data_IF_265169233207
#
_entry.id   IF_265169233207
#
_cell.length_a   1.000
_cell.length_b   1.000
_cell.length_c   1.000
_cell.angle_alpha   90.00
_cell.angle_beta   90.00
_cell.angle_gamma   90.00
#
_symmetry.space_group_name_H-M   'P 1'
#
loop_
_entity.id
_entity.type
_entity.pdbx_description
1 polymer ?
#
# COMPACT_ATOMS: atom_id res chain seq x y z
N UNK A 1 53.49 6.91 82.49
CA UNK A 1 52.07 6.93 81.97
C UNK A 1 52.12 7.15 79.83
N UNK A 2 51.20 6.35 79.63
CA UNK A 2 50.40 6.87 78.09
C UNK A 2 51.57 7.76 77.30
N UNK A 3 51.90 7.30 75.89
CA UNK A 3 50.89 6.02 75.00
C UNK A 3 52.18 5.42 73.73
N UNK A 4 51.55 4.04 73.68
CA UNK A 4 52.00 3.54 72.38
C UNK A 4 51.16 4.16 70.79
N UNK A 5 51.67 4.27 69.78
CA UNK A 5 51.34 4.46 68.59
C UNK A 5 52.57 3.77 67.56
N UNK A 6 52.66 2.50 67.09
CA UNK A 6 53.48 1.78 66.48
C UNK A 6 52.49 1.32 65.10
N UNK A 7 52.49 2.18 64.06
CA UNK A 7 52.25 2.10 62.52
C UNK A 7 52.33 0.33 62.36
N UNK A 8 51.20 -0.59 61.82
CA UNK A 8 51.33 -1.48 60.95
C UNK A 8 50.98 -1.37 59.49
N UNK A 9 52.01 -0.95 58.74
CA UNK A 9 51.99 -1.30 57.46
C UNK A 9 51.44 -2.87 57.01
N UNK A 10 49.88 -2.56 56.40
CA UNK A 10 49.43 -3.83 55.71
C UNK A 10 49.93 -4.07 54.16
N UNK A 11 50.63 -4.58 53.84
CA UNK A 11 51.02 -4.98 52.43
C UNK A 11 49.82 -6.04 51.77
N UNK A 12 49.20 -5.18 51.41
CA UNK A 12 48.11 -6.06 50.38
C UNK A 12 48.71 -6.42 49.08
N UNK A 13 48.80 -7.67 48.67
CA UNK A 13 49.42 -8.74 47.67
C UNK A 13 48.27 -8.64 46.36
N UNK A 14 47.85 -7.73 45.86
CA UNK A 14 46.71 -7.99 44.48
C UNK A 14 48.00 -9.32 43.63
N UNK A 15 46.37 -10.16 43.45
CA UNK A 15 46.57 -11.20 42.89
C UNK A 15 45.30 -10.67 41.67
N UNK A 16 46.54 -10.56 40.04
CA UNK A 16 45.60 -10.36 39.03
C UNK A 16 45.06 -11.80 38.23
N UNK A 17 43.72 -11.93 38.67
CA UNK A 17 43.13 -12.71 38.09
C UNK A 17 43.15 -12.45 36.37
N UNK A 18 43.63 -13.60 35.90
CA UNK A 18 43.69 -13.49 34.19
C UNK A 18 42.69 -14.42 33.90
N UNK A 19 41.20 -13.68 34.23
CA UNK A 19 40.30 -14.29 32.69
C UNK A 19 40.21 -14.38 31.65
N UNK A 20 40.62 -15.70 30.57
CA UNK A 20 40.52 -16.15 29.43
C UNK A 20 39.26 -15.10 28.53
N UNK A 21 39.64 -14.07 28.16
CA UNK A 21 38.33 -13.70 27.27
C UNK A 21 37.94 -14.57 25.79
N UNK A 22 37.47 -15.63 26.06
CA UNK A 22 36.61 -16.31 25.10
C UNK A 22 35.69 -14.81 24.18
N UNK A 23 35.95 -14.97 22.93
CA UNK A 23 35.45 -14.24 22.08
C UNK A 23 33.82 -15.01 21.86
N UNK A 24 32.78 -13.88 22.07
CA UNK A 24 31.81 -14.21 21.67
C UNK A 24 31.36 -14.56 20.83
N UNK A 25 31.16 -15.80 19.73
CA UNK A 25 30.76 -15.88 18.50
C UNK A 25 29.50 -15.85 18.40
N UNK A 26 29.24 -14.48 18.30
CA UNK A 26 27.72 -14.12 18.26
C UNK A 26 27.73 -14.73 16.65
N UNK A 27 26.91 -15.80 16.75
CA UNK A 27 26.27 -16.54 15.15
C UNK A 27 25.24 -15.51 14.69
N UNK A 28 25.45 -14.43 13.92
CA UNK A 28 24.66 -13.38 13.17
C UNK A 28 24.05 -15.13 11.94
N UNK A 29 23.43 -15.36 12.61
CA UNK A 29 21.96 -15.69 11.62
C UNK A 29 21.48 -15.07 10.80
N UNK A 30 22.29 -15.22 9.67
CA UNK A 30 21.69 -14.16 8.64
C UNK A 30 20.42 -15.23 8.26
N UNK A 31 19.32 -14.66 8.37
CA UNK A 31 17.92 -14.76 8.20
C UNK A 31 17.87 -14.85 6.25
N UNK A 32 17.55 -16.25 5.73
CA UNK A 32 17.63 -16.24 4.57
C UNK A 32 16.96 -15.07 3.74
N UNK A 33 17.23 -14.43 3.00
CA UNK A 33 16.20 -14.08 2.32
C UNK A 33 14.83 -14.31 1.58
N UNK A 34 13.94 -14.14 1.47
CA UNK A 34 12.73 -14.62 0.81
C UNK A 34 12.88 -14.68 -0.23
N UNK A 35 12.82 -15.91 -1.37
CA UNK A 35 12.62 -16.15 -2.82
C UNK A 35 10.65 -16.07 -2.87
N UNK A 36 10.26 -15.02 -3.59
CA UNK A 36 8.80 -14.99 -4.00
C UNK A 36 8.33 -15.17 -5.36
N UNK A 37 8.28 -16.57 -5.72
CA UNK A 37 8.10 -16.73 -7.59
C UNK A 37 7.19 -16.03 -7.83
N UNK A 38 5.95 -15.73 -7.15
CA UNK A 38 4.93 -14.54 -7.81
C UNK A 38 4.61 -13.73 -6.19
N UNK A 39 3.78 -12.82 -7.19
CA UNK A 39 2.28 -11.80 -6.31
C UNK A 39 1.38 -11.71 -6.68
N UNK A 40 0.77 -12.09 -5.42
CA UNK A 40 -0.94 -11.70 -5.80
C UNK A 40 -1.66 -10.67 -4.76
N UNK A 41 -1.91 -9.42 -5.41
CA UNK A 41 -2.21 -8.24 -5.11
C UNK A 41 -3.32 -8.11 -5.14
N UNK A 42 -4.18 -7.29 -4.04
CA UNK A 42 -5.51 -6.96 -3.73
C UNK A 42 -5.21 -5.73 -3.16
N UNK A 43 -6.30 -4.61 -3.63
CA UNK A 43 -6.22 -3.67 -3.19
C UNK A 43 -7.19 -2.67 -3.79
N UNK A 44 -7.14 -1.28 -3.53
CA UNK A 44 -7.52 -0.26 -4.72
C UNK A 44 -6.87 0.46 -5.62
N UNK A 45 -6.89 1.76 -6.26
CA UNK A 45 -6.21 2.48 -7.09
C UNK A 45 -4.82 2.53 -6.60
N UNK A 46 -4.64 2.38 -5.43
CA UNK A 46 -2.68 2.60 -4.85
C UNK A 46 -1.80 1.76 -5.27
N UNK A 47 -2.83 0.75 -5.78
CA UNK A 47 -1.83 -0.52 -6.34
C UNK A 47 -2.77 -1.48 -7.47
N UNK A 48 -3.81 -0.45 -8.26
CA UNK A 48 -4.41 -1.10 -9.28
C UNK A 48 -3.07 -0.76 -10.83
N UNK A 49 -3.25 -1.99 -11.30
CA UNK A 49 -2.35 -2.25 -12.30
C UNK A 49 -3.15 -2.32 -13.84
N UNK A 50 -4.56 -1.89 -13.94
CA UNK A 50 -5.55 -2.39 -15.33
C UNK A 50 -6.64 -2.81 -15.10
N UNK A 51 -7.02 -3.28 -13.71
CA UNK A 51 -8.66 -4.45 -13.11
C UNK A 51 -9.55 -2.97 -13.67
N UNK A 52 -9.18 -1.84 -13.41
CA UNK A 52 -10.47 -1.01 -13.41
C UNK A 52 -10.25 -0.29 -15.05
N UNK A 53 -9.65 -0.33 -15.64
CA UNK A 53 -8.63 -0.10 -16.97
C UNK A 53 -9.67 -1.78 -18.20
N UNK A 54 -9.52 -2.55 -17.50
CA UNK A 54 -10.11 -3.54 -18.37
C UNK A 54 -11.56 -3.66 -17.90
N UNK A 55 -12.23 -3.63 -16.96
CA UNK A 55 -13.62 -3.39 -16.81
C UNK A 55 -14.44 -2.19 -17.14
N UNK A 56 -13.91 -0.87 -17.03
CA UNK A 56 -14.80 0.07 -17.49
C UNK A 56 -14.24 0.97 -18.43
N UNK A 57 -12.75 0.92 -18.68
CA UNK A 57 -11.81 1.54 -19.67
C UNK A 57 -10.95 2.64 -18.99
N UNK A 58 -9.86 2.82 -20.18
CA UNK A 58 -8.59 2.66 -19.78
C UNK A 58 -8.18 4.28 -18.65
N UNK A 59 -7.50 4.04 -18.03
CA UNK A 59 -6.98 5.28 -17.00
C UNK A 59 -6.53 5.93 -18.85
N UNK A 60 -7.03 7.80 -18.93
CA UNK A 60 -6.76 8.64 -19.79
C UNK A 60 -4.88 8.94 -19.77
N UNK A 61 -4.57 9.36 -20.86
CA UNK A 61 -3.65 10.43 -21.14
C UNK A 61 -3.76 11.57 -20.32
N UNK A 62 -3.07 11.91 -19.97
CA UNK A 62 -1.41 11.79 -19.43
C UNK A 62 -1.18 10.33 -18.36
N UNK A 63 -2.09 9.94 -17.65
CA UNK A 63 -1.67 8.53 -16.89
C UNK A 63 -0.50 8.23 -17.94
N UNK A 64 0.75 7.82 -17.08
CA UNK A 64 1.73 6.46 -17.58
C UNK A 64 2.89 7.88 -18.27
N UNK A 65 3.29 8.82 -18.06
CA UNK A 65 3.75 9.57 -19.20
C UNK A 65 5.07 9.35 -18.32
N UNK A 66 5.88 9.19 -17.50
CA UNK A 66 6.74 9.46 -17.09
C UNK A 66 7.86 8.28 -16.99
N UNK A 67 7.06 7.17 -17.11
CA UNK A 67 8.00 5.76 -17.45
C UNK A 67 7.37 4.67 -18.39
N UNK A 68 5.58 4.54 -18.24
CA UNK A 68 5.45 3.63 -19.70
C UNK A 68 5.43 4.25 -20.54
N UNK A 69 5.39 5.74 -20.56
CA UNK A 69 4.95 6.75 -21.94
C UNK A 69 3.74 6.55 -22.45
N UNK A 70 2.73 6.07 -21.95
CA UNK A 70 1.59 5.86 -22.38
C UNK A 70 0.66 5.66 -21.01
N UNK A 71 -0.45 5.57 -21.24
CA UNK A 71 -1.50 4.97 -20.19
C UNK A 71 -1.25 3.42 -20.09
N UNK A 72 -0.87 2.77 -18.88
CA UNK A 72 -0.68 1.22 -18.45
C UNK A 72 -1.65 0.70 -17.24
N UNK A 73 -2.86 1.23 -17.67
CA UNK A 73 -3.65 1.18 -16.43
C UNK A 73 -3.86 1.63 -14.79
N UNK A 74 -2.87 2.55 -14.80
CA UNK A 74 -2.14 2.87 -13.59
C UNK A 74 -2.53 4.02 -13.33
N UNK A 75 -3.19 4.80 -12.05
CA UNK A 75 -4.21 6.56 -11.49
C UNK A 75 -2.41 6.90 -11.25
N UNK A 76 -1.64 7.23 -12.26
CA UNK A 76 -0.28 7.30 -11.97
C UNK A 76 0.15 7.97 -12.93
N UNK A 77 1.16 8.97 -13.31
CA UNK A 77 2.17 9.60 -13.93
C UNK A 77 3.17 8.10 -14.56
N UNK A 78 3.01 7.31 -13.76
CA UNK A 78 4.47 6.10 -14.09
C UNK A 78 3.78 4.89 -12.74
N UNK A 79 4.82 4.01 -12.52
CA UNK A 79 4.74 3.26 -11.15
C UNK A 79 4.20 3.43 -10.26
N UNK A 80 3.35 2.32 -9.91
CA UNK A 80 3.08 2.32 -8.13
C UNK A 80 3.63 1.38 -7.08
N UNK A 81 3.73 1.55 -6.20
CA UNK A 81 4.54 0.81 -4.72
C UNK A 81 4.30 -0.45 -5.17
N UNK A 82 3.32 -1.14 -5.55
CA UNK A 82 3.51 -2.51 -6.04
C UNK A 82 4.80 -2.79 -7.78
N UNK A 83 4.64 -2.06 -7.89
CA UNK A 83 5.59 -2.43 -9.32
C UNK A 83 7.28 -2.27 -8.62
N UNK A 84 7.49 -1.48 -7.99
CA UNK A 84 8.52 -1.22 -7.00
C UNK A 84 8.94 -2.72 -6.33
N UNK A 85 8.21 -3.02 -5.32
CA UNK A 85 7.75 -4.18 -5.01
C UNK A 85 7.94 -5.54 -5.97
N UNK A 86 7.38 -5.64 -6.89
CA UNK A 86 7.49 -6.49 -7.82
C UNK A 86 8.95 -6.51 -8.40
N UNK A 87 9.55 -5.98 -9.17
CA UNK A 87 11.02 -5.01 -9.16
C UNK A 87 12.09 -5.75 -8.21
N UNK A 88 12.09 -5.60 -6.86
CA UNK A 88 12.75 -5.85 -5.81
C UNK A 88 12.88 -7.85 -5.68
N UNK A 89 11.89 -7.89 -6.51
CA UNK A 89 12.08 -9.77 -6.32
C UNK A 89 12.41 -10.33 -7.87
N UNK A 90 12.73 -8.64 -8.65
CA UNK A 90 12.87 -9.58 -9.98
C UNK A 90 11.61 -10.27 -10.78
N UNK A 91 10.57 -9.78 -10.22
CA UNK A 91 9.41 -10.13 -10.79
C UNK A 91 9.14 -9.36 -12.50
N UNK A 92 8.59 -9.60 -12.99
CA UNK A 92 7.52 -8.81 -14.49
C UNK A 92 6.46 -7.66 -13.65
N UNK A 93 6.44 -6.47 -14.02
CA UNK A 93 5.07 -5.59 -13.24
C UNK A 93 4.36 -7.08 -13.74
N UNK A 94 2.84 -6.59 -12.67
CA UNK A 94 1.28 -7.67 -12.03
C UNK A 94 0.48 -7.23 -13.53
N UNK A 95 0.27 -8.04 -13.83
CA UNK A 95 -0.89 -7.89 -15.04
C UNK A 95 -1.94 -8.28 -14.17
N UNK A 96 -3.16 -7.13 -14.69
CA UNK A 96 -4.21 -7.02 -13.95
C UNK A 96 -5.38 -8.46 -14.26
N UNK A 97 -5.95 -9.29 -13.23
CA UNK A 97 -6.46 -10.55 -13.83
C UNK A 97 -7.75 -10.43 -14.99
N UNK A 98 -7.67 -9.12 -14.86
CA UNK A 98 -9.42 -8.41 -15.58
C UNK A 98 -8.58 -8.61 -17.05
N UNK A 99 -7.43 -8.14 -17.67
CA UNK A 99 -7.14 -7.79 -19.02
C UNK A 99 -6.98 -9.19 -19.91
N UNK A 100 -7.60 -8.84 -20.68
CA UNK A 100 -7.53 -10.07 -21.67
C UNK A 100 -6.55 -10.30 -22.73
N UNK A 101 -5.71 -9.21 -23.03
CA UNK A 101 -4.99 -9.17 -23.98
C UNK A 101 -3.51 -9.16 -23.59
N UNK A 102 -2.77 -10.08 -24.00
CA UNK A 102 -0.82 -10.03 -23.58
C UNK A 102 -0.73 -10.19 -22.39
N UNK A 103 -1.79 -11.07 -21.26
CA UNK A 103 -1.18 -11.48 -20.16
C UNK A 103 -0.42 -12.63 -19.82
N UNK A 104 0.25 -12.42 -18.85
CA UNK A 104 1.31 -13.14 -18.16
C UNK A 104 1.14 -13.28 -17.07
N UNK A 105 0.66 -14.46 -16.05
CA UNK A 105 0.41 -14.65 -15.18
C UNK A 105 1.46 -15.34 -14.29
N UNK A 106 2.53 -15.31 -15.10
CA UNK A 106 4.02 -16.78 -14.42
C UNK A 106 4.50 -15.88 -12.82
N UNK A 107 4.02 -14.51 -12.98
CA UNK A 107 4.85 -13.76 -11.80
C UNK A 107 3.95 -13.47 -10.89
N UNK A 108 2.57 -13.88 -10.96
CA UNK A 108 1.49 -14.06 -10.07
C UNK A 108 0.42 -12.64 -10.76
N UNK A 109 -0.39 -12.31 -10.18
CA UNK A 109 -1.65 -11.45 -10.57
C UNK A 109 -1.99 -10.29 -9.64
N UNK A 110 -2.73 -9.45 -10.59
CA UNK A 110 -3.35 -7.97 -9.48
C UNK A 110 -5.04 -8.06 -9.58
N UNK A 111 -5.42 -8.30 -8.46
CA UNK A 111 -6.75 -8.35 -8.42
C UNK A 111 -7.33 -7.03 -8.29
N UNK A 112 -6.29 -5.68 -7.67
CA UNK A 112 -6.48 -4.48 -7.33
C UNK A 112 -7.72 -4.22 -8.53
N UNK A 113 -8.42 -3.03 -8.38
CA UNK A 113 -9.49 -2.15 -9.12
C UNK A 113 -9.62 -0.81 -8.13
N UNK A 114 -9.38 0.27 -9.21
CA UNK A 114 -9.42 1.80 -8.93
C UNK A 114 -10.61 1.71 -8.16
N UNK A 115 -10.76 2.37 -6.94
CA UNK A 115 -12.33 3.09 -5.97
C UNK A 115 -12.61 1.46 -5.76
N UNK A 116 -11.96 0.59 -5.40
CA UNK A 116 -12.45 -0.61 -4.94
C UNK A 116 -13.03 -0.61 -3.03
N UNK A 117 -13.75 -1.11 -2.48
CA UNK A 117 -13.60 -1.18 -0.87
C UNK A 117 -13.75 -2.81 -0.54
N UNK A 118 -13.67 -2.13 0.72
CA UNK A 118 -13.76 -3.39 1.71
C UNK A 118 -14.81 -4.17 1.69
N UNK A 119 -16.10 -3.26 1.88
CA UNK A 119 -17.40 -3.83 1.50
C UNK A 119 -17.74 -3.59 0.23
N UNK A 120 -18.80 -4.19 -0.09
CA UNK A 120 -19.53 -4.18 -1.50
C UNK A 120 -20.36 -2.75 -1.03
N UNK A 121 -20.21 -1.61 -2.19
CA UNK A 121 -20.99 -0.36 -2.51
C UNK A 121 -22.74 -0.98 -2.68
N UNK A 122 -23.27 -0.03 -2.14
CA UNK A 122 -25.03 -0.27 -2.60
C UNK A 122 -25.01 0.93 -3.60
N UNK A 123 -24.58 1.36 -4.86
CA UNK A 123 -24.73 1.91 -5.39
C UNK A 123 -23.26 2.10 -6.89
N UNK A 124 -23.61 2.42 -8.07
CA UNK A 124 -22.81 1.67 -8.92
C UNK A 124 -21.42 2.85 -8.93
N UNK A 125 -20.55 2.49 -10.13
CA UNK A 125 -19.64 3.58 -10.45
C UNK A 125 -20.11 4.50 -11.18
N UNK A 126 -20.80 4.54 -11.46
CA UNK A 126 -21.45 6.10 -12.65
C UNK A 126 -22.25 7.30 -11.41
N UNK A 127 -22.82 6.42 -10.63
CA UNK A 127 -23.31 7.10 -9.05
C UNK A 127 -22.58 7.52 -8.08
N UNK A 128 -21.80 6.82 -7.95
CA UNK A 128 -20.47 7.44 -6.76
C UNK A 128 -18.97 7.64 -6.87
N UNK A 129 -18.46 6.78 -7.86
CA UNK A 129 -17.78 7.14 -8.06
C UNK A 129 -16.52 5.30 -7.97
N UNK A 130 -17.63 4.62 -6.74
CA UNK A 130 -16.79 3.57 -6.20
C UNK A 130 -16.98 2.02 -7.08
N UNK A 131 -16.06 1.46 -7.27
CA UNK A 131 -15.80 0.32 -8.44
C UNK A 131 -16.65 -1.06 -7.46
N UNK A 132 -17.73 -1.46 -8.50
CA UNK A 132 -18.55 -2.75 -8.06
C UNK A 132 -17.32 -3.69 -7.60
N UNK A 133 -15.93 -3.76 -7.47
CA UNK A 133 -15.15 -4.94 -7.25
C UNK A 133 -14.58 -4.78 -6.20
N UNK A 134 -15.86 -5.24 -5.16
CA UNK A 134 -14.74 -4.96 -3.74
C UNK A 134 -13.93 -6.49 -3.78
N UNK A 135 -13.60 -6.02 -2.17
CA UNK A 135 -12.61 -7.02 -1.78
C UNK A 135 -13.11 -8.70 -1.79
N UNK A 136 -14.26 -8.95 -1.52
CA UNK A 136 -14.88 -10.09 -1.54
C UNK A 136 -14.94 -10.36 -3.39
N UNK A 137 -15.11 -9.53 -3.96
CA UNK A 137 -15.16 -10.03 -5.49
C UNK A 137 -13.68 -9.72 -6.24
N UNK A 138 -12.79 -8.91 -5.39
CA UNK A 138 -11.61 -9.67 -6.18
C UNK A 138 -10.55 -10.96 -5.42
N UNK A 139 -11.75 -11.15 -4.22
CA UNK A 139 -11.00 -12.70 -3.77
C UNK A 139 -11.52 -14.14 -4.40
N UNK A 140 -13.20 -13.10 -5.05
CA UNK A 140 -14.22 -14.03 -5.57
C UNK A 140 -12.52 -14.66 -7.71
N UNK A 141 -12.71 -13.98 -7.82
CA UNK A 141 -11.57 -13.69 -9.03
C UNK A 141 -10.01 -14.39 -8.50
N UNK A 142 -9.55 -14.20 -7.36
CA UNK A 142 -8.53 -15.22 -6.89
C UNK A 142 -8.66 -16.55 -6.86
N UNK A 143 -10.09 -16.75 -6.15
CA UNK A 143 -9.93 -18.28 -5.96
C UNK A 143 -10.40 -18.99 -7.57
N UNK A 144 -10.71 -18.18 -8.17
CA UNK A 144 -11.20 -18.77 -9.43
C UNK A 144 -10.42 -18.92 -10.31
N UNK A 145 -9.25 -18.01 -10.36
CA UNK A 145 -7.84 -18.16 -10.99
C UNK A 145 -6.90 -18.71 -10.39
N UNK A 146 -6.95 -19.51 -9.42
CA UNK A 146 -6.37 -20.62 -8.20
C UNK A 146 -6.89 -21.85 -8.80
N UNK A 147 -7.89 -22.23 -9.16
CA UNK A 147 -8.22 -23.67 -9.50
C UNK A 147 -8.31 -23.63 -11.24
N UNK A 148 -8.72 -22.57 -12.12
CA UNK A 148 -8.44 -22.60 -13.24
C UNK A 148 -7.52 -21.96 -13.93
N UNK A 149 -6.34 -22.00 -13.22
CA UNK A 149 -5.04 -21.78 -14.04
C UNK A 149 -4.22 -23.23 -14.09
N UNK A 150 -4.59 -23.95 -13.05
CA UNK A 150 -4.25 -25.51 -13.07
C UNK A 150 -4.95 -25.75 -14.44
N UNK A 151 -6.29 -25.89 -14.36
CA UNK A 151 -6.73 -26.43 -15.32
C UNK A 151 -6.10 -25.68 -16.64
N UNK A 152 -5.84 -24.36 -16.84
CA UNK A 152 -5.53 -23.87 -18.25
C UNK A 152 -4.25 -24.30 -18.74
N UNK A 153 -3.09 -24.86 -17.94
CA UNK A 153 -1.65 -25.42 -17.83
C UNK A 153 -1.88 -26.73 -18.20
N UNK A 154 -3.24 -27.60 -18.05
CA UNK A 154 -3.31 -29.24 -18.56
C UNK A 154 -3.55 -28.66 -19.51
N UNK A 155 -4.27 -27.73 -20.85
CA UNK A 155 -4.38 -27.33 -22.07
C UNK A 155 -3.40 -27.33 -22.89
N UNK A 156 -2.17 -27.12 -22.50
CA UNK A 156 -1.37 -26.93 -23.54
C UNK A 156 -0.26 -26.05 -23.41
N UNK A 157 0.73 -26.12 -24.16
CA UNK A 157 2.59 -25.66 -23.70
C UNK A 157 2.32 -23.85 -23.05
N UNK A 158 1.35 -23.25 -24.42
CA UNK A 158 1.41 -21.90 -24.25
C UNK A 158 0.63 -21.59 -22.69
N UNK A 159 0.11 -21.84 -21.83
CA UNK A 159 -1.14 -21.81 -21.22
C UNK A 159 0.06 -22.47 -19.82
N UNK A 160 0.90 -23.51 -19.94
CA UNK A 160 2.20 -24.09 -18.94
C UNK A 160 3.12 -22.87 -18.85
N UNK A 161 3.46 -21.97 -19.70
CA UNK A 161 4.10 -20.80 -19.92
C UNK A 161 3.49 -19.44 -19.69
N UNK A 162 1.80 -19.55 -19.28
CA UNK A 162 1.56 -17.71 -18.92
C UNK A 162 1.16 -18.01 -17.85
N UNK A 163 0.40 -19.10 -16.85
CA UNK A 163 0.38 -19.76 -15.68
C UNK A 163 1.22 -20.00 -14.41
N UNK A 164 0.78 -19.72 -13.72
CA UNK A 164 1.23 -19.99 -12.24
C UNK A 164 1.74 -21.26 -12.34
N UNK A 165 2.14 -21.82 -11.67
CA UNK A 165 2.16 -23.66 -10.97
C UNK A 165 1.60 -23.51 -9.74
N UNK A 166 1.21 -24.54 -9.75
CA UNK A 166 0.68 -25.08 -7.89
C UNK A 166 1.30 -24.54 -6.87
N UNK A 167 2.41 -25.47 -6.67
CA UNK A 167 3.49 -25.01 -5.69
C UNK A 167 3.66 -23.34 -5.37
N UNK A 168 3.52 -22.58 -6.28
CA UNK A 168 3.89 -20.81 -6.24
C UNK A 168 2.81 -20.11 -5.53
N UNK A 169 1.96 -20.68 -5.03
CA UNK A 169 0.81 -20.09 -4.39
C UNK A 169 0.87 -20.02 -3.07
N UNK A 170 1.76 -21.47 -2.78
CA UNK A 170 1.87 -21.54 -1.59
C UNK A 170 3.37 -20.82 -1.33
N UNK A 171 4.02 -19.88 -1.96
CA UNK A 171 5.32 -19.43 -1.77
C UNK A 171 5.01 -18.10 -2.14
N UNK A 172 3.70 -17.74 -2.74
CA UNK A 172 4.02 -16.18 -3.15
C UNK A 172 3.79 -15.11 -1.60
N UNK A 173 3.95 -14.33 -2.34
CA UNK A 173 3.76 -12.59 -1.25
C UNK A 173 2.11 -12.32 -1.97
N UNK A 174 1.51 -12.49 -0.89
CA UNK A 174 0.23 -11.45 -0.81
C UNK A 174 0.14 -10.34 -0.41
N UNK A 175 0.09 -9.42 -1.00
CA UNK A 175 -0.36 -7.71 -0.84
C UNK A 175 -1.21 -7.09 -0.71
N UNK A 176 -1.76 -6.08 0.02
CA UNK A 176 -3.02 -5.73 0.44
C UNK A 176 -2.63 -4.27 0.56
N UNK A 177 -3.27 -3.38 -0.04
CA UNK A 177 -3.80 -1.88 0.12
C UNK A 177 -5.17 -1.55 -0.50
N UNK A 178 -5.89 -1.18 1.04
CA UNK A 178 -7.46 -1.17 0.52
C UNK A 178 -7.86 -0.73 1.87
N UNK A 179 -8.64 0.01 1.76
CA UNK A 179 -10.01 0.52 2.83
C UNK A 179 -10.01 2.15 2.86
N UNK A 180 -9.27 3.15 1.71
CA UNK A 180 -9.08 4.14 1.57
C UNK A 180 -10.13 4.68 1.32
N UNK A 181 -11.22 4.14 0.88
CA UNK A 181 -12.49 4.30 -0.78
C UNK A 181 -13.46 4.33 0.64
N UNK A 182 -13.23 3.03 1.16
CA UNK A 182 -14.67 3.03 2.48
C UNK A 182 -14.47 4.08 3.10
N UNK A 183 -13.98 5.03 3.58
CA UNK A 183 -13.99 6.06 4.29
C UNK A 183 -14.24 7.10 3.77
N UNK A 184 -14.07 7.34 2.58
CA UNK A 184 -14.50 8.76 1.99
C UNK A 184 -15.91 8.06 1.28
N UNK A 185 -16.02 7.08 1.30
CA UNK A 185 -17.17 6.24 0.77
C UNK A 185 -18.77 6.96 1.47
N UNK A 186 -18.85 7.04 3.05
CA UNK A 186 -19.37 6.84 3.66
C UNK A 186 -19.74 9.17 3.89
N UNK A 187 -18.44 9.26 4.07
CA UNK A 187 -18.72 11.17 3.91
C UNK A 187 -18.94 11.77 2.78
N UNK A 188 -18.38 11.14 1.43
CA UNK A 188 -19.70 11.51 0.28
C UNK A 188 -20.90 11.01 -0.10
N UNK A 189 -21.39 10.38 0.76
CA UNK A 189 -23.55 10.05 1.65
C UNK A 189 -23.25 10.63 2.36
N UNK A 190 -22.48 12.06 2.83
CA UNK A 190 -23.01 12.56 3.65
C UNK A 190 -23.25 12.13 5.46
N UNK A 191 -22.43 10.83 5.63
CA UNK A 191 -21.95 10.40 6.93
C UNK A 191 -21.19 11.29 7.90
N UNK A 192 -21.40 11.22 8.94
CA UNK A 192 -20.78 12.28 10.01
C UNK A 192 -19.74 10.97 10.59
N UNK A 193 -18.33 11.62 10.81
CA UNK A 193 -17.30 10.82 11.07
C UNK A 193 -17.56 9.46 12.01
N UNK A 194 -18.81 9.66 13.20
CA UNK A 194 -19.20 8.90 14.05
C UNK A 194 -19.79 7.70 13.44
N UNK A 195 -20.60 7.91 12.13
CA UNK A 195 -21.68 6.95 11.67
C UNK A 195 -20.45 6.31 10.62
N UNK A 196 -18.87 7.34 9.98
CA UNK A 196 -17.78 6.71 9.17
C UNK A 196 -17.38 5.94 10.28
N UNK A 197 -16.88 5.76 11.61
CA UNK A 197 -16.30 5.20 12.57
C UNK A 197 -17.08 4.00 12.76
N UNK A 198 -17.94 4.01 13.06
CA UNK A 198 -19.30 3.28 13.26
C UNK A 198 -18.95 1.77 12.69
N UNK A 199 -18.91 1.63 11.26
CA UNK A 199 -19.02 0.72 10.55
C UNK A 199 -17.45 0.48 10.14
N UNK A 200 -16.33 0.57 10.60
CA UNK A 200 -14.80 -0.02 10.45
C UNK A 200 -14.80 -1.16 11.16
N UNK A 201 -15.70 -1.63 12.57
CA UNK A 201 -15.35 -2.55 12.69
C UNK A 201 -16.22 -4.04 11.62
N UNK A 202 -16.94 -3.75 11.44
CA UNK A 202 -17.46 -4.64 9.77
C UNK A 202 -16.18 -4.90 8.80
N UNK A 203 -15.85 -3.88 8.24
CA UNK A 203 -14.75 -3.84 7.61
C UNK A 203 -13.79 -4.25 7.73
N UNK A 204 -13.26 -4.48 8.93
CA UNK A 204 -12.42 -5.34 10.07
C UNK A 204 -12.62 -7.27 9.44
N UNK A 205 -14.16 -7.20 9.97
CA UNK A 205 -14.01 -8.33 10.03
C UNK A 205 -14.06 -9.15 8.78
N UNK A 206 -14.74 -8.42 7.49
CA UNK A 206 -14.79 -8.69 5.93
C UNK A 206 -13.64 -8.85 5.49
N UNK A 207 -12.23 -7.91 5.95
CA UNK A 207 -11.05 -8.23 5.92
C UNK A 207 -10.12 -9.61 6.01
N UNK A 208 -10.28 -9.44 7.34
CA UNK A 208 -9.98 -10.79 8.24
C UNK A 208 -10.67 -11.81 7.39
N UNK A 209 -12.30 -11.97 7.09
CA UNK A 209 -12.69 -13.12 6.25
C UNK A 209 -11.48 -13.65 5.18
N UNK A 210 -11.26 -12.72 4.54
CA UNK A 210 -11.09 -12.80 2.93
C UNK A 210 -9.40 -13.46 3.29
N UNK A 211 -8.35 -12.65 4.38
CA UNK A 211 -7.37 -13.11 4.47
C UNK A 211 -7.20 -14.76 4.73
N UNK A 212 -8.37 -14.98 6.13
CA UNK A 212 -8.65 -16.51 6.08
C UNK A 212 -8.68 -17.76 4.94
N UNK A 213 -9.65 -17.14 3.99
CA UNK A 213 -9.95 -17.60 2.80
C UNK A 213 -8.61 -17.81 2.23
N UNK A 214 -7.99 -16.87 1.95
CA UNK A 214 -6.40 -17.07 1.59
C UNK A 214 -5.38 -18.33 1.71
N UNK A 215 -5.51 -17.90 3.40
CA UNK A 215 -4.54 -18.72 3.82
C UNK A 215 -4.92 -20.68 3.79
N UNK A 216 -6.22 -20.78 3.75
CA UNK A 216 -6.73 -22.02 3.76
C UNK A 216 -6.80 -22.44 2.07
N UNK A 217 -6.35 -21.55 1.10
CA UNK A 217 -5.75 -21.83 0.13
C UNK A 217 -4.64 -22.00 -0.33
N UNK A 218 -3.65 -21.78 0.65
CA UNK A 218 -1.82 -22.61 0.95
C UNK A 218 -0.97 -20.88 1.18
N UNK A 219 -2.18 -19.92 1.14
CA UNK A 219 -1.14 -18.26 1.27
C UNK A 219 -0.90 -18.47 2.00
N UNK A 220 0.73 -17.93 2.44
CA UNK A 220 1.35 -18.48 3.67
C UNK A 220 1.93 -16.32 4.11
N UNK A 221 2.71 -15.84 3.02
CA UNK A 221 3.41 -14.81 3.40
C UNK A 221 2.80 -13.32 2.82
N UNK A 222 1.75 -12.70 4.01
CA UNK A 222 0.93 -11.52 3.64
C UNK A 222 2.13 -10.38 4.32
N UNK A 223 1.91 -9.13 3.35
CA UNK A 223 2.51 -7.93 3.17
C UNK A 223 0.79 -6.84 3.34
N UNK A 224 0.52 -5.83 4.45
CA UNK A 224 -1.09 -5.45 4.72
C UNK A 224 -0.20 -4.03 4.74
N UNK A 225 -0.55 -3.12 3.98
CA UNK A 225 -0.73 -1.51 4.24
C UNK A 225 -1.69 -1.39 4.87
N UNK A 226 -1.23 -0.64 5.77
CA UNK A 226 -2.79 0.68 6.44
C UNK A 226 -2.98 1.81 5.43
N UNK A 227 -3.97 2.60 5.62
CA UNK A 227 -4.51 3.37 4.59
C UNK A 227 -4.30 5.05 4.88
N UNK A 228 -3.83 5.45 3.83
CA UNK A 228 -2.29 7.14 4.05
C UNK A 228 -3.72 7.90 4.50
N UNK A 229 -3.18 9.53 4.82
CA UNK A 229 -3.85 9.95 5.32
C UNK A 229 -4.74 10.65 4.74
N UNK A 230 -6.40 10.64 4.45
CA UNK A 230 -7.05 10.49 3.71
C UNK A 230 -7.28 12.34 3.72
N UNK A 231 -7.31 13.17 4.71
CA UNK A 231 -7.60 14.50 5.04
C UNK A 231 -6.61 14.89 4.24
N UNK A 232 -5.49 14.71 3.85
CA UNK A 232 -4.93 15.62 2.61
C UNK A 232 -4.92 15.41 1.60
N UNK A 233 -5.59 14.78 1.15
CA UNK A 233 -6.33 14.58 -0.39
C UNK A 233 -7.04 15.78 -0.84
N UNK A 234 -6.47 16.12 -2.24
CA UNK A 234 -7.30 17.19 -2.97
C UNK A 234 -8.70 17.10 -2.74
N UNK A 235 -9.30 15.88 -3.52
CA UNK A 235 -10.36 15.52 -3.54
C UNK A 235 -11.44 15.38 -2.13
N UNK A 236 -10.42 15.29 -1.12
CA UNK A 236 -11.84 15.34 0.35
C UNK A 236 -11.47 16.82 0.56
N UNK A 237 -10.58 17.45 0.78
CA UNK A 237 -9.84 18.70 0.76
C UNK A 237 -11.22 19.92 -0.14
N UNK A 238 -11.35 19.18 -1.04
CA UNK A 238 -12.05 20.59 -1.91
C UNK A 238 -14.08 19.67 -1.81
N UNK A 239 -13.94 19.20 -1.72
CA UNK A 239 -15.27 18.46 -1.71
C UNK A 239 -16.18 18.34 -0.69
N UNK A 240 -15.39 18.16 1.03
CA UNK A 240 -15.89 18.34 2.22
C UNK A 240 -15.32 19.86 2.99
N UNK A 241 -16.80 20.28 3.96
CA UNK A 241 -16.67 21.67 4.53
C UNK A 241 -15.75 21.14 5.99
N UNK A 242 -14.40 21.91 5.46
CA UNK A 242 -13.58 21.95 6.25
C UNK A 242 -13.52 23.59 7.18
N UNK A 243 -13.66 23.55 8.38
CA UNK A 243 -13.23 25.13 8.90
C UNK A 243 -11.97 25.21 9.02
N UNK A 244 -11.43 26.55 9.45
CA UNK A 244 -10.08 26.86 9.82
C UNK A 244 -9.54 25.79 10.73
N UNK A 245 -9.94 25.48 11.66
CA UNK A 245 -9.72 25.16 13.28
C UNK A 245 -9.40 23.91 12.93
N UNK A 246 -10.00 22.77 11.74
CA UNK A 246 -9.94 21.51 11.44
C UNK A 246 -8.60 21.20 10.46
N UNK A 247 -7.33 22.35 10.44
CA UNK A 247 -7.00 22.32 9.59
C UNK A 247 -5.32 22.43 10.05
N UNK A 248 -4.69 21.36 10.41
CA UNK A 248 -3.23 20.82 10.76
C UNK A 248 -2.11 21.75 10.14
N UNK A 249 -1.43 21.43 10.31
CA UNK A 249 0.14 22.37 10.50
C UNK A 249 0.88 22.30 8.81
N UNK A 250 0.50 20.97 8.70
CA UNK A 250 0.52 20.14 7.17
C UNK A 250 -0.43 20.80 5.76
N UNK A 251 -1.15 21.50 6.74
CA UNK A 251 -2.51 21.80 5.67
C UNK A 251 -3.68 20.39 5.26
N UNK A 252 -3.66 19.68 5.79
CA UNK A 252 -4.69 18.58 6.06
C UNK A 252 -5.50 18.95 7.02
N UNK A 253 -6.86 17.66 6.46
CA UNK A 253 -8.01 18.02 7.35
C UNK A 253 -8.04 17.10 8.98
N UNK A 254 -7.18 17.26 9.78
CA UNK A 254 -7.55 16.63 11.24
C UNK A 254 -8.58 15.66 10.95
N UNK A 255 -10.33 15.70 11.24
CA UNK A 255 -11.13 14.67 10.97
C UNK A 255 -10.94 13.76 10.38
N UNK A 256 -10.64 13.89 9.15
CA UNK A 256 -10.74 12.79 8.25
C UNK A 256 -9.37 11.75 8.46
N UNK A 257 -8.45 12.60 9.06
CA UNK A 257 -6.85 11.94 9.00
C UNK A 257 -6.96 11.21 10.51
N UNK A 258 -8.08 11.34 11.28
CA UNK A 258 -7.98 10.81 12.74
C UNK A 258 -9.39 9.59 12.34
N UNK A 259 -10.00 9.42 11.10
CA UNK A 259 -10.83 8.59 11.15
C UNK A 259 -9.98 7.66 10.19
N UNK A 260 -9.15 7.69 9.32
CA UNK A 260 -7.96 7.03 8.81
C UNK A 260 -7.20 6.42 10.05
N UNK A 261 -6.69 6.65 11.10
CA UNK A 261 -5.67 6.52 11.69
C UNK A 261 -6.45 5.42 13.18
N UNK A 262 -7.84 5.83 13.07
CA UNK A 262 -8.82 4.65 14.16
C UNK A 262 -8.56 3.77 13.23
N UNK A 263 -9.12 3.48 11.93
CA UNK A 263 -9.04 2.26 10.75
C UNK A 263 -7.90 1.40 11.08
N UNK A 264 -6.53 2.58 10.83
CA UNK A 264 -5.63 1.91 10.91
C UNK A 264 -5.06 0.76 12.18
N UNK A 265 -5.29 1.50 13.29
CA UNK A 265 -5.37 0.90 14.43
C UNK A 265 -6.36 -0.24 14.66
N UNK A 266 -7.29 -0.32 14.05
CA UNK A 266 -8.49 -1.73 14.05
C UNK A 266 -7.77 -2.82 13.03
N UNK A 267 -7.03 -2.33 12.05
CA UNK A 267 -6.10 -2.98 11.26
C UNK A 267 -5.08 -3.83 11.96
N UNK A 268 -4.27 -3.08 12.78
CA UNK A 268 -3.29 -3.70 13.35
C UNK A 268 -3.48 -4.26 14.49
N UNK A 269 -4.72 -4.01 15.49
CA UNK A 269 -5.58 -5.01 16.24
C UNK A 269 -6.04 -6.79 15.58
N UNK A 270 -6.93 -6.46 14.43
CA UNK A 270 -6.96 -7.37 13.26
C UNK A 270 -5.67 -8.41 13.09
N UNK A 271 -4.27 -7.81 12.59
CA UNK A 271 -3.52 -8.15 11.76
C UNK A 271 -2.42 -8.66 13.24
N UNK A 272 -2.78 -8.64 14.53
CA UNK A 272 -2.26 -9.14 15.51
C UNK A 272 -3.00 -10.55 16.14
N UNK A 273 -4.56 -10.64 15.99
CA UNK A 273 -5.64 -12.16 16.04
C UNK A 273 -5.17 -12.61 14.91
N UNK A 274 -4.85 -12.10 13.57
CA UNK A 274 -5.01 -13.03 12.35
C UNK A 274 -3.26 -13.91 12.59
N UNK A 275 -2.32 -13.20 13.23
CA UNK A 275 -1.46 -14.03 13.61
C UNK A 275 -1.03 -15.05 14.63
N UNK A 276 -2.12 -14.86 15.40
CA UNK A 276 -3.11 -15.76 16.57
C UNK A 276 -4.02 -17.11 15.64
N UNK A 277 -4.03 -16.60 14.90
CA UNK A 277 -5.57 -17.59 14.59
C UNK A 277 -4.65 -18.48 13.39
N UNK A 278 -3.97 -17.57 12.63
CA UNK A 278 -3.12 -18.42 11.01
C UNK A 278 -1.75 -18.26 11.25
N UNK A 279 -1.34 -19.68 11.91
CA UNK A 279 0.15 -20.41 12.99
C UNK A 279 1.39 -20.19 11.44
N UNK A 280 0.45 -20.91 10.67
CA UNK A 280 0.94 -21.12 9.52
C UNK A 280 1.58 -20.12 8.29
N UNK A 281 1.02 -19.00 8.59
CA UNK A 281 1.15 -17.40 8.15
C UNK A 281 2.48 -16.46 8.83
N UNK A 282 3.31 -15.64 7.45
CA UNK A 282 3.75 -14.76 8.04
C UNK A 282 3.26 -13.38 7.66
N UNK A 283 2.67 -12.62 8.86
CA UNK A 283 1.66 -11.53 8.25
C UNK A 283 2.55 -10.40 8.56
N UNK A 284 2.93 -9.45 8.18
CA UNK A 284 3.29 -7.57 8.04
C UNK A 284 2.33 -6.99 7.66
N UNK A 285 2.11 -6.22 9.31
CA UNK A 285 1.57 -4.76 8.73
C UNK A 285 2.71 -3.95 8.88
N UNK A 286 2.50 -2.81 7.83
CA UNK A 286 2.86 -1.64 6.58
C UNK A 286 2.33 -0.38 7.05
N UNK A 287 2.89 0.60 8.12
CA UNK A 287 2.62 1.66 8.26
C UNK A 287 2.80 2.81 7.05
N UNK A 288 1.91 2.80 6.14
CA UNK A 288 2.57 3.54 5.00
C UNK A 288 1.55 5.09 5.17
N UNK A 289 0.70 5.22 6.33
CA UNK A 289 0.26 6.55 6.61
C UNK A 289 1.56 7.43 7.63
N UNK A 290 2.06 6.62 8.25
CA UNK A 290 2.91 7.95 8.69
C UNK A 290 4.35 8.10 7.71
N UNK A 291 4.53 7.07 6.83
CA UNK A 291 5.13 7.60 5.61
C UNK A 291 4.58 8.36 4.98
N UNK A 292 3.49 8.45 4.71
CA UNK A 292 2.77 8.96 3.46
C UNK A 292 2.45 10.83 4.19
N UNK A 293 2.38 11.01 5.37
CA UNK A 293 1.76 11.84 6.01
C UNK A 293 3.47 12.69 6.30
N UNK A 294 4.62 11.54 6.60
CA UNK A 294 6.11 12.68 6.90
C UNK A 294 5.98 12.83 5.33
N UNK A 295 6.15 12.82 4.78
CA UNK A 295 6.26 13.18 3.26
C UNK A 295 5.30 14.30 2.40
N UNK A 296 4.02 14.38 3.14
CA UNK A 296 3.42 15.72 2.55
C UNK A 296 4.39 16.89 3.92
N UNK A 297 4.27 16.84 5.31
CA UNK A 297 4.04 17.62 5.84
C UNK A 297 6.13 18.29 6.14
N UNK A 298 6.48 16.98 5.28
CA UNK A 298 8.13 17.61 5.30
C UNK A 298 8.89 17.71 3.34
N UNK A 299 7.27 18.09 2.82
CA UNK A 299 7.65 17.90 1.58
C UNK A 299 9.05 18.43 0.65
N UNK A 300 9.46 19.76 1.19
CA UNK A 300 10.15 20.75 0.65
C UNK A 300 11.98 20.08 1.47
N UNK A 301 11.92 19.32 2.29
CA UNK A 301 13.30 18.53 2.97
C UNK A 301 13.43 17.16 2.14
N UNK A 302 12.32 16.67 1.36
CA UNK A 302 12.42 15.75 0.31
C UNK A 302 12.41 16.15 -1.30
N UNK A 303 12.55 17.36 -1.73
CA UNK A 303 12.85 18.17 -2.85
C UNK A 303 11.54 18.24 -3.41
N UNK A 304 10.16 18.08 -2.56
CA UNK A 304 8.74 18.21 -3.44
C UNK A 304 8.21 19.33 -2.96
N UNK A 305 7.35 19.94 -3.59
CA UNK A 305 6.77 21.39 -3.89
C UNK A 305 5.34 21.09 -3.86
N UNK A 306 4.37 22.13 -3.52
CA UNK A 306 2.89 22.29 -3.18
C UNK A 306 2.55 20.61 -3.17
N UNK A 307 3.07 20.93 -1.92
CA UNK A 307 2.46 19.12 -1.16
C UNK A 307 1.31 18.80 -1.47
N UNK A 308 0.14 19.72 -1.34
CA UNK A 308 -1.48 19.14 -1.66
C UNK A 308 -2.06 19.67 -2.90
N UNK A 309 -1.43 20.31 -3.61
CA UNK A 309 -1.24 20.61 -4.93
C UNK A 309 -1.39 19.27 -5.69
N UNK A 310 -2.66 19.04 -6.64
CA UNK A 310 -2.17 17.97 -8.17
C UNK A 310 -1.27 18.37 -8.65
N UNK A 311 -0.34 17.52 -9.66
CA UNK A 311 0.23 17.81 -10.96
C UNK A 311 -0.85 18.25 -12.09
N UNK A 312 -1.26 16.49 -12.24
CA UNK A 312 -2.34 16.88 -13.03
C UNK A 312 -3.57 17.10 -12.53
N UNK A 313 -4.42 18.16 -13.52
CA UNK A 313 -5.82 18.30 -12.08
C UNK A 313 -6.30 19.88 -13.65
N UNK A 314 -7.08 20.60 -13.47
CA UNK A 314 -7.44 21.46 -13.91
C UNK A 314 -8.35 22.43 -12.42
N UNK A 315 -7.84 23.89 -12.61
CA UNK A 315 -8.50 24.88 -11.75
C UNK A 315 -8.62 24.73 -10.34
N UNK A 316 -9.14 25.24 -9.55
CA UNK A 316 -9.28 25.95 -8.04
C UNK A 316 -8.06 25.19 -6.98
N UNK A 317 -8.08 25.86 -5.90
CA UNK A 317 -6.97 25.69 -4.64
C UNK A 317 -5.75 24.48 -5.16
N UNK A 318 -6.41 23.95 -5.07
CA UNK A 318 -5.53 22.28 -5.34
C UNK A 318 -5.22 22.03 -6.78
N UNK A 319 -5.54 22.62 -7.54
CA UNK A 319 -5.65 22.29 -9.05
C UNK A 319 -6.64 20.82 -9.40
N UNK A 320 -7.62 20.88 -8.47
CA UNK A 320 -8.47 19.96 -8.50
C UNK A 320 -9.83 20.24 -8.97
N UNK A 321 -10.62 19.66 -9.57
CA UNK A 321 -11.84 19.24 -10.19
C UNK A 321 -12.62 18.42 -10.28
N UNK A 322 -13.76 17.99 -9.37
CA UNK A 322 -14.53 16.41 -9.68
C UNK A 322 -15.12 16.69 -11.18
N UNK A 323 -15.44 17.51 -11.78
CA UNK A 323 -15.97 17.15 -12.78
C UNK A 323 -14.76 17.40 -13.91
N UNK A 324 -14.24 18.04 -14.03
CA UNK A 324 -12.56 18.22 -15.10
C UNK A 324 -11.07 17.53 -14.43
N UNK A 325 -11.16 16.43 -14.38
CA UNK A 325 -9.84 15.99 -13.17
C UNK A 325 -8.90 15.30 -14.56
N UNK A 326 -8.01 14.76 -14.24
CA UNK A 326 -6.67 14.47 -14.86
C UNK A 326 -6.94 14.18 -16.36
N UNK A 327 -6.34 14.84 -17.34
CA UNK A 327 -6.98 14.27 -18.89
C UNK A 327 -8.09 14.57 -19.34
N UNK A 328 -9.14 15.23 -19.08
CA UNK A 328 -9.92 15.84 -19.35
C UNK A 328 -9.96 16.93 -20.63
N UNK A 329 -11.13 16.93 -21.23
CA UNK A 329 -10.57 17.83 -22.77
C UNK A 329 -12.03 18.42 -22.23
N UNK A 330 -11.89 19.80 -22.99
CA UNK A 330 -13.20 20.56 -23.41
C UNK A 330 -13.10 20.68 -24.69
N UNK A 331 -14.78 20.81 -26.15
CA UNK A 331 -14.48 20.95 -26.87
C UNK A 331 -14.48 23.18 -26.80
N UNK A 332 -13.52 23.01 -27.39
CA UNK A 332 -13.89 25.06 -28.37
C UNK A 332 -13.96 24.93 -29.63
N UNK A 333 -14.38 25.44 -30.17
CA UNK A 333 -14.28 25.84 -31.63
C UNK A 333 -14.45 24.82 -32.38
N UNK A 334 -14.93 23.30 -32.00
CA UNK A 334 -14.97 22.12 -32.76
C UNK A 334 -13.69 21.32 -32.30
N UNK A 335 -12.55 22.14 -31.65
CA UNK A 335 -11.26 21.09 -31.24
C UNK A 335 -11.33 20.25 -29.93
N UNK A 336 -10.78 19.38 -29.82
CA UNK A 336 -10.55 18.94 -28.39
C UNK A 336 -9.17 19.15 -27.58
N UNK A 337 -9.49 20.10 -26.59
CA UNK A 337 -8.74 20.65 -26.00
C UNK A 337 -8.54 20.04 -24.77
N UNK A 338 -7.42 19.72 -24.02
CA UNK A 338 -6.81 19.08 -23.19
C UNK A 338 -6.81 20.28 -21.76
N UNK A 339 -7.52 20.31 -21.01
CA UNK A 339 -7.62 21.45 -19.94
C UNK A 339 -7.44 20.52 -18.10
N UNK A 340 -7.19 19.49 -18.31
CA UNK A 340 -6.74 18.66 -17.25
C UNK A 340 -5.13 18.20 -17.33
N UNK A 341 -3.87 18.95 -17.62
CA UNK A 341 -3.20 18.71 -18.11
C UNK A 341 -2.30 18.37 -17.02
N UNK A 342 -0.87 17.29 -17.07
CA UNK A 342 -0.01 16.84 -16.38
C UNK A 342 0.97 18.63 -15.80
N UNK A 343 1.74 18.58 -14.80
CA UNK A 343 2.60 19.93 -14.34
C UNK A 343 3.68 19.28 -15.34
N UNK A 344 4.22 20.28 -15.13
CA UNK A 344 5.54 20.45 -16.21
C UNK A 344 7.02 19.60 -15.37
N UNK A 345 6.84 19.52 -13.91
CA UNK A 345 7.82 18.55 -13.59
C UNK A 345 6.94 17.58 -12.45
N UNK A 346 6.89 16.70 -12.75
CA UNK A 346 5.89 15.33 -12.01
C UNK A 346 6.70 15.09 -11.08
N UNK A 347 8.08 14.79 -11.02
CA UNK A 347 8.83 14.22 -10.14
C UNK A 347 9.23 15.12 -8.50
N UNK A 348 8.55 16.68 -8.78
CA UNK A 348 9.01 17.43 -7.77
C UNK A 348 7.75 17.82 -7.07
N UNK A 349 6.52 16.70 -7.61
CA UNK A 349 4.72 17.03 -7.03
C UNK A 349 5.02 15.58 -5.82
N UNK A 350 3.86 15.52 -5.10
CA UNK A 350 3.37 14.38 -4.57
C UNK A 350 1.84 13.77 -4.72
N UNK A 351 1.43 14.82 -5.11
CA UNK A 351 0.14 14.58 -5.73
C UNK A 351 0.02 14.72 -7.16
N UNK A 352 -0.87 13.23 -8.07
CA UNK A 352 -0.69 13.13 -9.17
C UNK A 352 -1.86 13.81 -9.89
N UNK A 353 -3.12 13.26 -9.44
CA UNK A 353 -4.76 14.31 -10.03
C UNK A 353 -5.75 14.15 -8.93
N UNK A 354 -5.18 14.57 -7.40
CA UNK A 354 -5.96 14.84 -6.20
C UNK A 354 -6.34 13.15 -5.84
N UNK A 355 -6.15 12.38 -6.23
CA UNK A 355 -6.66 10.87 -5.09
C UNK A 355 -5.14 10.67 -4.99
N UNK A 356 -3.92 10.05 -5.83
CA UNK A 356 -3.02 9.30 -6.06
C UNK A 356 -1.62 9.81 -6.16
N UNK A 357 -0.94 9.12 -5.99
CA UNK A 357 0.58 9.95 -6.07
C UNK A 357 1.63 9.82 -7.07
N UNK A 358 2.34 10.36 -7.45
CA UNK A 358 3.24 10.47 -8.61
C UNK A 358 3.96 8.97 -8.69
N UNK A 359 5.14 9.15 -9.34
CA UNK A 359 5.48 7.75 -9.41
C UNK A 359 6.67 8.06 -8.38
N UNK A 360 7.47 9.69 -8.66
CA UNK A 360 8.45 10.14 -7.74
C UNK A 360 8.43 10.01 -6.21
N UNK A 361 6.89 10.03 -5.50
CA UNK A 361 6.05 9.89 -4.73
C UNK A 361 6.12 8.32 -4.36
N UNK A 362 5.38 7.56 -4.99
CA UNK A 362 5.23 5.88 -4.80
C UNK A 362 6.75 5.49 -5.01
N UNK A 363 7.65 6.25 -5.27
CA UNK A 363 9.28 5.19 -5.38
C UNK A 363 9.72 5.70 -3.72
N UNK A 364 9.45 6.83 -3.47
CA UNK A 364 10.33 7.51 -2.34
C UNK A 364 9.73 6.87 -0.83
N UNK A 365 7.77 6.54 -1.35
CA UNK A 365 7.74 5.95 0.10
C UNK A 365 7.79 4.12 -0.12
N UNK A 366 7.77 3.39 -1.30
CA UNK A 366 9.04 2.57 -1.36
C UNK A 366 10.20 2.09 -0.91
N UNK A 367 10.91 2.89 -1.06
CA UNK A 367 12.36 2.79 -0.55
C UNK A 367 12.24 3.33 0.97
N UNK A 368 10.83 4.06 1.62
CA UNK A 368 10.98 3.88 3.44
C UNK A 368 10.32 2.20 4.05
N UNK A 369 9.35 2.03 3.43
CA UNK A 369 8.85 0.84 3.70
C UNK A 369 9.92 -0.72 3.29
N UNK A 370 10.68 -0.83 2.60
CA UNK A 370 11.40 -2.14 2.25
C UNK A 370 11.87 -2.27 3.13
N UNK A 371 13.10 -1.92 4.10
CA UNK A 371 13.69 -2.42 4.83
C UNK A 371 12.83 -2.72 6.10
N UNK A 372 11.95 -2.44 5.83
CA UNK A 372 11.23 -2.47 7.57
C UNK A 372 11.14 -1.90 8.62
N UNK A 373 11.70 -0.87 8.22
CA UNK A 373 11.42 0.48 9.40
C UNK A 373 9.95 1.34 10.31
N UNK A 374 9.19 0.57 8.81
CA UNK A 374 7.44 1.09 8.99
C UNK A 374 7.11 -0.31 9.09
N UNK A 375 7.34 -1.32 9.70
CA UNK A 375 6.80 -2.67 9.68
C UNK A 375 6.69 -2.93 11.00
N UNK A 376 5.62 -3.75 11.10
CA UNK A 376 5.30 -4.56 12.44
C UNK A 376 4.89 -6.14 11.88
N UNK A 377 5.71 -6.96 12.30
CA UNK A 377 7.36 -7.29 13.24
C UNK A 377 8.19 -6.19 11.91
N UNK A 378 9.06 -5.54 12.88
CA UNK A 378 10.01 -4.13 11.75
C UNK A 378 11.28 -5.41 11.08
N UNK A 379 10.49 -5.46 10.08
CA UNK A 379 11.05 -7.14 9.25
C UNK A 379 10.94 -6.06 7.76
N UNK A 380 12.42 -6.34 6.98
CA UNK A 380 12.68 -6.23 5.74
C UNK A 380 11.71 -6.97 4.39
N UNK A 381 11.08 -6.38 3.54
CA UNK A 381 9.83 -6.69 2.93
C UNK A 381 10.56 -8.11 2.18
N UNK A 382 12.23 -8.21 1.60
CA UNK A 382 12.92 -9.72 1.81
C UNK A 382 12.46 -10.66 2.58
N UNK A 383 12.49 -10.22 3.44
CA UNK A 383 12.11 -11.19 5.04
C UNK A 383 10.66 -11.26 5.56
N UNK A 384 9.88 -11.06 4.50
CA UNK A 384 8.20 -11.54 4.88
C UNK A 384 7.76 -12.58 4.89
N UNK A 385 8.35 -13.78 4.81
CA UNK A 385 8.15 -14.98 4.98
C UNK A 385 8.70 -15.57 6.05
N UNK A 386 9.45 -15.02 7.02
CA UNK A 386 9.67 -15.31 8.18
C UNK A 386 8.87 -15.15 9.12
N UNK A 387 8.21 -16.02 10.00
CA UNK A 387 7.42 -15.70 11.12
C UNK A 387 8.20 -15.25 12.41
N UNK A 388 7.40 -14.49 12.77
CA UNK A 388 8.20 -14.06 14.15
C UNK A 388 6.81 -14.37 15.44
N UNK A 389 7.70 -14.76 16.58
CA UNK A 389 7.17 -15.35 17.72
C UNK A 389 6.48 -13.91 18.49
N UNK A 390 5.33 -13.71 18.38
CA UNK A 390 5.06 -12.08 19.56
C UNK A 390 5.64 -13.04 20.99
#
# INVERSE_FOLDING_TARGET
>A
MACCLSRLVVLTTLLAVIIPSFPCLVLAFTTAQCEFPAIFNFGDSNSDTGGLSAAFGQAPPPNGETYFHAPAGRYSDGRLVIDFIAGSFGLPYLSAYLDSVGTNFTGGANFATAGSTIRPQNTTLSQSGYSPISLNVQFYEFNDFHQRSQVARRKGVVWQELMPKEDVFSRALYTFDIGQNDLTAGYFLNMSTDQVKAYVPDLMNQFSTIIKNIYWQGGRSFWIHNTGPVGCLPYVLDRLLITAAQVDRAGCATPFNEVAQYFNQRLKEVVAQLRKDLPLAAITYVDVYSVKYSLISQASKHGFVLPLVSCCGHGGKYNFNRHMGCGSKITRDGKQILVGKSCKDPSVRIIWDGVHYTEAANKWIYDRIVDGSYSDPPIPLKMACHRFAN
#
